data_IF_708076173059
#
_entry.id   IF_708076173059
#
_cell.length_a   1.000
_cell.length_b   1.000
_cell.length_c   1.000
_cell.angle_alpha   90.00
_cell.angle_beta   90.00
_cell.angle_gamma   90.00
#
_symmetry.space_group_name_H-M   'P 1'
#
loop_
_entity.id
_entity.type
_entity.pdbx_description
1 polymer ?
#
# COMPACT_ATOMS: atom_id res chain seq x y z
N UNK A 1 -4.33 2.23 -23.04
CA UNK A 1 -4.28 3.22 -21.76
C UNK A 1 -3.06 3.80 -21.48
N UNK A 2 -2.48 4.58 -22.24
CA UNK A 2 -1.03 5.55 -22.16
C UNK A 2 -0.44 5.75 -20.48
N UNK A 3 -0.89 4.92 -19.58
CA UNK A 3 -0.17 5.17 -17.86
C UNK A 3 1.42 4.44 -18.58
N UNK A 4 2.12 5.09 -18.05
CA UNK A 4 3.44 4.78 -17.91
C UNK A 4 4.03 4.65 -16.55
N UNK A 5 3.25 5.34 -15.35
CA UNK A 5 3.62 5.39 -13.94
C UNK A 5 2.77 5.41 -13.18
N UNK A 6 3.05 4.55 -12.01
CA UNK A 6 2.75 4.62 -10.42
C UNK A 6 3.42 4.94 -9.21
N UNK A 7 2.89 6.14 -8.99
CA UNK A 7 3.33 6.98 -8.15
C UNK A 7 2.64 6.27 -6.47
N UNK A 8 3.70 5.85 -5.67
CA UNK A 8 3.72 5.07 -4.23
C UNK A 8 3.87 5.63 -3.30
N UNK A 9 3.04 6.24 -2.04
CA UNK A 9 3.37 7.01 -1.10
C UNK A 9 3.07 6.27 0.01
N UNK A 10 3.94 5.46 0.78
CA UNK A 10 3.66 4.43 2.18
C UNK A 10 4.26 5.96 3.56
N UNK A 11 3.28 6.29 4.12
CA UNK A 11 3.24 6.34 5.38
C UNK A 11 3.70 5.36 6.50
N UNK A 12 4.36 5.65 6.86
CA UNK A 12 4.96 4.63 8.27
C UNK A 12 5.10 5.08 9.91
N UNK A 13 4.48 4.47 10.68
CA UNK A 13 4.37 4.45 12.04
C UNK A 13 5.22 3.32 12.84
N UNK A 14 5.89 4.13 13.82
CA UNK A 14 6.79 3.18 14.45
C UNK A 14 6.12 2.64 15.84
N UNK A 15 6.05 1.65 16.15
CA UNK A 15 5.59 1.54 17.75
C UNK A 15 7.36 1.39 18.35
N UNK A 16 7.06 1.55 19.93
CA UNK A 16 7.82 1.43 20.76
C UNK A 16 8.84 0.32 20.93
N UNK A 17 7.85 -1.24 20.33
CA UNK A 17 8.56 -2.48 19.78
C UNK A 17 9.71 -2.55 18.72
N UNK A 18 9.45 -1.34 18.05
CA UNK A 18 10.28 -1.33 16.74
C UNK A 18 11.72 -1.50 17.07
N UNK A 19 12.41 -2.28 16.23
CA UNK A 19 14.07 -2.82 16.88
C UNK A 19 15.03 -2.87 15.64
N UNK A 20 14.28 -2.50 13.93
CA UNK A 20 15.22 -2.72 13.48
C UNK A 20 15.99 -1.18 13.22
N UNK A 21 17.53 -1.55 12.93
CA UNK A 21 17.75 -0.31 12.74
C UNK A 21 19.15 -0.70 11.73
N UNK A 22 19.34 0.43 10.43
CA UNK A 22 18.66 1.03 9.94
C UNK A 22 17.36 0.24 9.43
N UNK A 23 16.25 0.94 9.53
CA UNK A 23 15.00 0.42 9.07
C UNK A 23 14.88 1.24 7.67
N UNK A 24 14.37 -0.18 6.86
CA UNK A 24 14.68 0.04 5.60
C UNK A 24 13.24 -0.29 4.77
N UNK A 25 12.65 0.20 3.66
CA UNK A 25 11.79 0.33 3.14
C UNK A 25 11.72 -0.13 1.67
N UNK A 26 11.56 -1.52 1.31
CA UNK A 26 11.49 -1.89 -0.05
C UNK A 26 9.75 -2.17 -0.33
N UNK A 27 9.81 -1.79 -1.68
CA UNK A 27 8.85 -1.45 -2.74
C UNK A 27 9.12 -2.78 -3.58
N UNK A 28 8.01 -4.03 -3.99
CA UNK A 28 7.92 -4.95 -4.43
C UNK A 28 6.90 -3.86 -5.63
N UNK A 29 6.67 -3.40 -7.14
CA UNK A 29 5.56 -3.96 -8.00
C UNK A 29 5.41 -5.42 -8.49
N UNK A 30 4.69 -6.01 -8.56
CA UNK A 30 4.35 -7.42 -9.24
C UNK A 30 2.42 -7.19 -9.81
N UNK A 31 2.92 -8.66 -10.52
CA UNK A 31 1.81 -8.88 -11.90
C UNK A 31 1.49 -10.19 -11.46
N UNK A 32 0.17 -10.02 -11.70
CA UNK A 32 -0.84 -11.53 -11.58
C UNK A 32 -1.37 -12.24 -13.05
N UNK A 33 -1.47 -13.24 -13.09
CA UNK A 33 -2.16 -13.53 -14.21
C UNK A 33 -1.04 -13.64 -15.77
N UNK A 34 0.26 -13.55 -15.53
CA UNK A 34 1.14 -13.66 -16.56
C UNK A 34 1.46 -15.41 -17.11
N UNK A 35 1.24 -15.10 -18.44
CA UNK A 35 0.60 -16.08 -19.18
C UNK A 35 2.15 -16.55 -19.72
N UNK A 36 2.78 -17.96 -19.46
CA UNK A 36 3.75 -18.65 -19.74
C UNK A 36 3.75 -19.76 -21.09
N UNK A 37 3.95 -19.84 -22.33
CA UNK A 37 3.76 -20.78 -23.16
C UNK A 37 4.97 -21.99 -23.22
N UNK A 38 5.74 -21.74 -22.01
CA UNK A 38 7.01 -22.49 -22.12
C UNK A 38 7.88 -22.54 -20.38
N UNK A 39 7.69 -23.21 -19.98
CA UNK A 39 8.06 -23.53 -18.67
C UNK A 39 9.12 -24.73 -18.50
N UNK A 40 10.12 -25.23 -18.16
CA UNK A 40 10.89 -26.11 -17.59
C UNK A 40 10.39 -27.15 -16.29
N UNK A 41 10.10 -28.20 -16.79
CA UNK A 41 9.14 -29.12 -15.77
C UNK A 41 7.84 -28.85 -15.76
N UNK A 42 6.97 -27.72 -16.86
CA UNK A 42 5.20 -27.83 -17.15
C UNK A 42 5.29 -28.17 -18.86
N UNK A 43 4.20 -29.07 -18.45
CA UNK A 43 3.91 -29.07 -20.23
C UNK A 43 2.40 -28.23 -20.13
N UNK A 44 2.41 -27.17 -21.55
CA UNK A 44 1.03 -26.77 -21.98
C UNK A 44 1.48 -25.29 -21.65
N UNK A 45 0.55 -24.45 -21.28
CA UNK A 45 0.52 -23.11 -20.52
C UNK A 45 0.21 -22.72 -19.07
N UNK A 46 1.19 -22.06 -18.71
CA UNK A 46 1.38 -22.28 -17.28
C UNK A 46 0.95 -20.10 -16.64
N UNK A 47 0.05 -20.21 -15.93
CA UNK A 47 -0.42 -19.15 -15.30
C UNK A 47 0.38 -18.71 -14.17
N UNK A 48 1.40 -17.66 -14.48
CA UNK A 48 2.13 -16.79 -13.15
C UNK A 48 1.32 -16.09 -12.02
N UNK A 49 1.21 -16.09 -10.58
CA UNK A 49 0.97 -15.37 -9.70
C UNK A 49 2.33 -14.63 -9.36
N UNK A 50 1.99 -13.20 -8.95
CA UNK A 50 2.90 -12.21 -8.43
C UNK A 50 4.82 -12.60 -9.00
N UNK A 51 4.30 -12.26 -10.23
CA UNK A 51 5.64 -11.79 -10.88
C UNK A 51 6.36 -10.66 -10.56
N UNK A 52 7.62 -10.86 -10.45
CA UNK A 52 8.07 -9.40 -9.44
C UNK A 52 8.53 -8.95 -10.87
N UNK A 53 8.22 -7.27 -10.89
CA UNK A 53 8.28 -6.44 -11.95
C UNK A 53 9.67 -5.31 -12.15
N UNK A 54 9.25 -5.11 -10.41
CA UNK A 54 9.87 -3.94 -10.60
C UNK A 54 10.13 -3.67 -9.38
N UNK A 55 11.26 -2.99 -8.62
CA UNK A 55 11.64 -2.92 -6.77
C UNK A 55 12.53 -1.56 -6.54
N UNK A 56 11.90 -0.75 -5.65
CA UNK A 56 12.44 0.62 -5.45
C UNK A 56 14.07 0.55 -5.19
N UNK A 57 14.22 -0.08 -4.45
CA UNK A 57 15.90 -0.50 -4.25
C UNK A 57 16.18 -2.11 -3.79
N UNK A 58 16.98 -2.77 -4.46
CA UNK A 58 17.84 -4.02 -4.40
C UNK A 58 17.77 -4.24 -2.38
N UNK A 59 17.63 -3.36 -1.81
CA UNK A 59 17.47 -3.64 -0.30
C UNK A 59 17.13 -2.35 0.16
N UNK A 60 15.75 -2.71 -0.05
CA UNK A 60 15.13 -1.23 0.67
C UNK A 60 15.67 0.42 0.26
N UNK A 61 14.99 1.08 0.60
CA UNK A 61 15.82 2.45 1.21
C UNK A 61 15.28 2.76 2.06
N UNK A 62 16.39 3.36 3.30
CA UNK A 62 16.48 4.13 4.40
C UNK A 62 15.17 5.23 4.56
N UNK A 63 14.14 4.74 5.65
CA UNK A 63 13.39 5.52 6.15
C UNK A 63 13.80 6.97 7.23
N UNK A 64 14.26 7.76 6.97
CA UNK A 64 14.37 9.17 7.91
C UNK A 64 12.66 9.39 8.85
N UNK A 65 12.80 9.09 10.34
CA UNK A 65 12.33 8.76 10.66
C UNK A 65 11.97 10.25 11.63
N UNK A 66 10.78 10.89 11.90
CA UNK A 66 10.20 12.30 12.89
C UNK A 66 9.45 11.55 13.80
N UNK A 67 9.29 11.92 15.17
CA UNK A 67 8.62 11.53 15.86
C UNK A 67 7.67 10.26 15.69
N UNK A 68 8.54 9.19 15.20
CA UNK A 68 7.97 7.82 14.98
C UNK A 68 7.48 7.73 13.53
N UNK A 69 7.29 8.97 13.12
CA UNK A 69 6.43 8.57 11.36
C UNK A 69 7.50 9.10 10.47
N UNK A 70 7.58 7.94 9.36
CA UNK A 70 8.37 8.15 8.47
C UNK A 70 7.32 8.34 6.65
N UNK A 71 7.91 9.33 6.18
CA UNK A 71 6.92 8.92 4.74
C UNK A 71 8.04 8.30 3.57
N UNK A 72 7.68 8.09 2.64
CA UNK A 72 8.71 7.51 1.51
C UNK A 72 7.64 7.37 0.18
N UNK A 73 7.86 8.17 -0.60
CA UNK A 73 7.26 8.24 -2.23
C UNK A 73 8.38 7.84 -3.38
N UNK A 74 7.65 6.63 -3.55
CA UNK A 74 8.46 5.71 -5.13
C UNK A 74 7.53 6.15 -6.23
N UNK A 75 8.16 5.97 -7.69
CA UNK A 75 7.47 6.17 -8.60
C UNK A 75 7.90 5.25 -8.98
N UNK A 76 7.08 4.22 -10.17
CA UNK A 76 7.62 3.07 -10.87
C UNK A 76 7.05 3.21 -12.15
N UNK A 77 8.08 3.38 -13.24
CA UNK A 77 8.03 3.01 -14.40
C UNK A 77 7.44 1.93 -14.80
N UNK A 78 6.37 1.93 -15.79
CA UNK A 78 5.26 0.60 -16.24
C UNK A 78 5.70 0.07 -17.64
N UNK A 79 5.85 -0.38 -17.99
CA UNK A 79 6.50 -1.56 -19.16
C UNK A 79 5.09 -1.45 -19.89
N UNK A 80 4.73 -1.22 -21.40
CA UNK A 80 3.36 -1.30 -21.73
C UNK A 80 2.92 -2.67 -21.99
N UNK A 81 3.87 -3.39 -21.77
CA UNK A 81 3.04 -5.21 -21.89
C UNK A 81 2.69 -5.69 -20.51
N UNK A 82 3.11 -4.85 -19.85
CA UNK A 82 2.36 -4.88 -18.27
C UNK A 82 0.70 -4.69 -18.14
N UNK A 83 0.04 -6.22 -17.67
CA UNK A 83 -1.22 -5.78 -17.46
C UNK A 83 -1.53 -4.91 -16.49
N UNK A 84 -2.16 -3.65 -16.41
CA UNK A 84 -2.27 -2.89 -15.42
C UNK A 84 -3.06 -2.79 -14.16
N UNK A 85 -4.78 -4.13 -14.36
CA UNK A 85 -5.25 -4.20 -13.75
C UNK A 85 -5.14 -5.90 -12.66
N UNK A 86 -3.81 -6.43 -13.27
CA UNK A 86 -3.02 -7.24 -12.55
C UNK A 86 -1.89 -6.52 -11.74
N UNK A 87 -1.90 -5.51 -11.08
CA UNK A 87 -0.53 -5.41 -10.73
C UNK A 87 -0.86 -5.26 -9.53
N UNK A 88 -0.12 -5.29 -8.68
CA UNK A 88 -0.14 -4.92 -6.94
C UNK A 88 1.24 -4.32 -6.85
N UNK A 89 1.23 -3.59 -5.39
CA UNK A 89 2.25 -3.03 -4.61
C UNK A 89 2.22 -4.15 -3.06
N UNK A 90 3.52 -4.79 -3.04
CA UNK A 90 3.90 -4.66 -1.70
C UNK A 90 5.02 -3.92 -1.53
N UNK A 91 4.69 -3.93 0.31
CA UNK A 91 5.52 -2.99 0.59
C UNK A 91 5.95 -3.60 1.89
N UNK A 92 7.09 -3.53 2.38
CA UNK A 92 7.32 -4.33 3.76
C UNK A 92 8.61 -3.28 4.19
N UNK A 93 8.80 -3.23 5.44
CA UNK A 93 9.68 -2.88 6.13
C UNK A 93 10.61 -3.64 6.97
N UNK A 94 12.15 -3.79 6.78
CA UNK A 94 12.74 -4.83 7.47
C UNK A 94 14.18 -3.79 8.36
N UNK A 95 15.05 -4.41 9.23
CA UNK A 95 16.24 -4.44 9.11
C UNK A 95 17.06 -4.49 7.75
N UNK A 96 18.46 -4.21 8.10
CA UNK A 96 19.36 -4.24 7.15
C UNK A 96 21.01 -4.38 7.47
N UNK A 97 21.71 -5.35 7.53
CA UNK A 97 22.86 -6.17 8.20
C UNK A 97 23.64 -6.23 6.44
N UNK A 98 24.59 -5.58 6.17
CA UNK A 98 25.42 -5.78 5.10
C UNK A 98 26.51 -7.36 5.17
N UNK A 99 26.25 -7.82 6.86
CA UNK A 99 27.53 -8.55 7.04
C UNK A 99 26.30 -10.09 7.34
N UNK A 100 25.51 -9.73 7.49
CA UNK A 100 24.67 -11.11 7.93
C UNK A 100 23.18 -10.77 7.39
N UNK A 101 23.05 -11.46 6.05
CA UNK A 101 21.00 -11.16 5.71
C UNK A 101 20.22 -12.15 7.03
N UNK A 102 20.92 -12.70 7.72
CA UNK A 102 19.75 -13.16 8.37
C UNK A 102 19.30 -12.05 9.69
N UNK A 103 19.86 -11.19 9.78
CA UNK A 103 19.48 -10.18 10.93
C UNK A 103 18.50 -9.07 10.12
N UNK A 104 18.38 -9.60 8.60
CA UNK A 104 17.43 -8.40 7.83
C UNK A 104 16.08 -8.99 8.38
N UNK A 105 15.49 -8.49 9.40
CA UNK A 105 14.09 -9.26 9.72
C UNK A 105 13.09 -8.18 9.38
N UNK A 106 11.88 -8.91 8.72
CA UNK A 106 10.97 -8.34 8.40
C UNK A 106 9.78 -8.01 9.62
N UNK A 107 9.96 -6.24 9.64
CA UNK A 107 8.54 -5.88 10.42
C UNK A 107 7.69 -6.15 10.10
N UNK A 108 7.50 -5.50 9.59
CA UNK A 108 5.83 -5.37 8.93
C UNK A 108 5.54 -5.44 7.39
N UNK A 109 4.30 -5.70 6.61
CA UNK A 109 4.28 -5.73 4.83
C UNK A 109 2.62 -5.23 5.02
N UNK A 110 2.74 -4.92 4.03
CA UNK A 110 1.83 -4.20 3.17
C UNK A 110 1.22 -4.50 1.84
N UNK A 111 0.29 -4.85 1.25
CA UNK A 111 -0.32 -5.22 -0.13
C UNK A 111 -1.15 -4.37 -0.53
N UNK A 112 -1.28 -3.45 -1.66
CA UNK A 112 -2.00 -2.78 -2.17
C UNK A 112 -2.29 -2.95 -3.75
N UNK A 113 -3.94 -2.68 -4.51
CA UNK A 113 -3.51 -2.88 -5.88
C UNK A 113 -4.00 -1.19 -6.03
N UNK A 114 -3.41 -1.33 -7.01
CA UNK A 114 -3.48 0.30 -7.75
C UNK A 114 -4.91 0.48 -7.82
N UNK A 115 -5.75 1.58 -6.91
CA UNK A 115 -7.02 1.40 -7.51
C UNK A 115 -6.90 2.98 -8.05
N UNK A 116 -7.43 2.77 -9.50
CA UNK A 116 -7.56 4.13 -10.22
C UNK A 116 -6.56 4.77 -10.37
N UNK A 117 -5.77 4.34 -11.68
CA UNK A 117 -4.29 5.11 -12.08
C UNK A 117 -5.15 6.03 -12.74
N UNK A 118 -5.10 7.17 -11.62
CA UNK A 118 -5.42 8.38 -12.43
C UNK A 118 -4.51 9.30 -13.02
N UNK A 119 -4.65 9.51 -14.20
CA UNK A 119 -3.52 10.65 -15.48
C UNK A 119 -4.17 12.03 -14.02
N UNK A 120 -3.34 11.81 -12.85
CA UNK A 120 -3.60 13.35 -12.11
C UNK A 120 -2.99 13.55 -10.98
N UNK A 121 -2.72 14.62 -10.49
CA UNK A 121 -2.23 14.86 -8.98
C UNK A 121 -3.87 14.94 -8.27
N UNK A 122 -4.11 13.71 -7.65
CA UNK A 122 -5.28 13.94 -6.72
C UNK A 122 -4.27 14.10 -5.53
N UNK A 123 -3.73 15.69 -5.06
CA UNK A 123 -3.92 15.86 -3.77
C UNK A 123 -5.46 15.50 -3.21
N UNK A 124 -5.98 14.47 -2.38
CA UNK A 124 -6.55 15.41 -1.57
C UNK A 124 -6.98 16.49 -0.89
N UNK A 125 -7.14 17.19 -1.25
CA UNK A 125 -7.62 18.39 -0.42
C UNK A 125 -9.00 17.46 -0.07
N UNK A 126 -9.23 17.61 1.08
CA UNK A 126 -10.20 17.72 1.85
C UNK A 126 -10.94 18.71 2.06
N UNK A 127 -11.83 19.49 0.44
CA UNK A 127 -12.55 20.49 0.38
C UNK A 127 -14.01 19.40 0.92
N UNK A 128 -14.41 19.78 2.01
CA UNK A 128 -15.73 19.79 1.79
C UNK A 128 -17.01 19.43 0.77
N UNK A 129 -17.04 18.43 0.32
CA UNK A 129 -18.59 18.26 0.11
C UNK A 129 -18.46 16.76 -0.33
N UNK A 130 -18.69 15.96 0.12
CA UNK A 130 -19.30 14.52 0.43
C UNK A 130 -19.40 14.65 1.98
N UNK A 131 -20.48 14.87 2.45
CA UNK A 131 -21.08 14.82 3.90
C UNK A 131 -21.43 13.21 3.84
N UNK A 132 -20.55 12.54 5.06
CA UNK A 132 -20.42 11.02 5.57
C UNK A 132 -21.54 11.32 6.60
N UNK A 133 -22.06 10.09 6.79
CA UNK A 133 -23.33 10.38 7.94
C UNK A 133 -22.71 9.42 8.66
N UNK A 134 -23.43 10.25 9.59
CA UNK A 134 -22.73 9.58 11.28
C UNK A 134 -24.00 9.29 11.95
N UNK A 135 -23.68 7.84 12.51
CA UNK A 135 -24.95 7.51 13.55
C UNK A 135 -24.59 7.12 14.77
N UNK A 136 -25.11 7.35 15.66
CA UNK A 136 -24.60 6.38 17.07
C UNK A 136 -25.11 4.64 17.03
N UNK A 137 -25.13 4.45 17.93
CA UNK A 137 -25.21 3.03 17.98
C UNK A 137 -25.91 2.17 17.84
N UNK A 138 -26.92 2.93 18.46
CA UNK A 138 -28.46 3.00 18.44
C UNK A 138 -29.11 3.34 17.10
N UNK A 139 -28.57 3.86 16.05
CA UNK A 139 -28.87 4.14 14.40
C UNK A 139 -29.52 5.39 14.22
N UNK A 140 -29.19 6.58 15.12
CA UNK A 140 -29.73 7.44 14.86
C UNK A 140 -28.47 8.60 14.27
N UNK A 141 -29.02 9.49 12.91
CA UNK A 141 -28.47 9.95 13.24
C UNK A 141 -27.88 11.17 13.45
N UNK A 142 -26.40 11.43 13.58
CA UNK A 142 -25.51 12.77 14.04
C UNK A 142 -25.05 13.65 13.08
N UNK A 143 -25.13 15.22 13.17
CA UNK A 143 -24.29 15.56 12.18
C UNK A 143 -22.93 15.89 12.97
N UNK A 144 -22.17 15.48 13.62
CA UNK A 144 -20.61 14.86 14.07
C UNK A 144 -20.34 13.87 14.82
N UNK A 145 -19.48 13.68 15.20
CA UNK A 145 -18.55 12.07 15.78
C UNK A 145 -18.68 12.86 17.23
N UNK A 146 -19.30 11.75 18.37
CA UNK A 146 -19.42 11.99 19.77
C UNK A 146 -18.40 11.18 20.59
N UNK A 147 -18.32 11.50 21.39
CA UNK A 147 -17.07 10.84 22.51
C UNK A 147 -18.26 8.87 21.76
N UNK A 148 -17.50 8.40 22.32
CA UNK A 148 -17.56 6.88 21.95
C UNK A 148 -17.50 5.96 20.98
N UNK A 149 -18.22 4.74 20.66
CA UNK A 149 -18.59 4.27 18.98
C UNK A 149 -19.66 4.93 18.31
N UNK A 150 -19.05 5.61 17.31
CA UNK A 150 -20.05 6.21 15.98
C UNK A 150 -19.85 5.18 14.51
N UNK A 151 -21.03 4.92 14.05
CA UNK A 151 -21.04 4.86 13.08
C UNK A 151 -20.98 5.54 11.71
N UNK A 152 -20.05 5.45 10.83
CA UNK A 152 -19.83 6.44 9.81
C UNK A 152 -20.04 5.74 8.61
N UNK A 153 -21.06 6.12 7.77
CA UNK A 153 -21.67 5.62 6.43
C UNK A 153 -20.83 6.41 5.54
N UNK A 154 -19.99 6.38 4.58
CA UNK A 154 -19.02 7.33 2.94
C UNK A 154 -20.24 6.92 2.02
N UNK A 155 -19.84 8.12 1.66
CA UNK A 155 -20.78 8.65 0.38
C UNK A 155 -20.42 7.46 -0.71
N UNK A 156 -19.96 6.47 -0.65
CA UNK A 156 -19.77 5.21 -1.48
C UNK A 156 -20.48 3.95 -0.84
N UNK A 157 -21.00 4.17 0.05
CA UNK A 157 -21.99 3.00 0.37
C UNK A 157 -20.99 2.31 1.88
N UNK A 158 -20.03 2.35 1.90
CA UNK A 158 -19.19 2.03 3.15
C UNK A 158 -19.24 2.48 4.66
N UNK A 159 -19.66 1.07 4.88
CA UNK A 159 -19.80 1.84 6.82
C UNK A 159 -18.73 1.16 7.65
N UNK A 160 -18.44 2.32 8.41
CA UNK A 160 -17.31 2.29 9.21
C UNK A 160 -17.76 2.39 10.67
N UNK A 161 -17.01 1.44 11.56
CA UNK A 161 -17.19 1.53 13.02
C UNK A 161 -16.15 2.99 13.91
N UNK A 162 -15.91 4.14 13.74
CA UNK A 162 -15.05 4.58 15.02
C UNK A 162 -15.53 5.01 16.12
N UNK A 163 -14.51 4.69 16.96
CA UNK A 163 -14.65 5.11 18.53
C UNK A 163 -13.94 6.35 18.70
N UNK A 164 -14.19 7.67 18.97
CA UNK A 164 -13.60 8.76 19.71
C UNK A 164 -13.49 8.38 21.05
N UNK A 165 -12.25 8.72 21.22
CA UNK A 165 -11.52 9.16 22.89
C UNK A 165 -12.31 10.29 23.96
#
# INVERSE_FOLDING_TARGET
DGKTEIMVTCECERGWDFCSSPARLTLFLTEDNVTARSQSGASGTFIHQHVLRSVNSTWGSVLSWQDNKATYTYTFTLDSAWKTDDLKVIAFISGYDSSDVTNCVVENVAITVPSEIGTGISSISLTNETTADFYSIDGRKKTTLEKGLNIVRMPNGTVKKVFVK
#
